data_IF_394413280776
#
_entry.id   IF_394413280776
#
_cell.length_a   1.000
_cell.length_b   1.000
_cell.length_c   1.000
_cell.angle_alpha   90.00
_cell.angle_beta   90.00
_cell.angle_gamma   90.00
#
_symmetry.space_group_name_H-M   'P 1'
#
loop_
_entity.id
_entity.type
_entity.pdbx_description
1 polymer ?
#
# COMPACT_ATOMS: atom_id res chain seq x y z
N UNK A 1 -2.83 -4.24 18.64
CA UNK A 1 -0.84 -3.47 17.78
C UNK A 1 -1.86 -3.01 16.41
N UNK A 2 -2.61 -3.05 15.58
CA UNK A 2 -3.27 -2.62 14.15
C UNK A 2 -3.06 -1.03 14.59
N UNK A 3 -3.98 -1.05 16.03
CA UNK A 3 -4.46 0.98 16.55
C UNK A 3 -3.07 1.31 16.93
N UNK A 4 -2.22 1.01 16.81
CA UNK A 4 -1.25 1.64 17.25
C UNK A 4 -0.47 2.34 15.86
N UNK A 5 0.03 1.34 14.98
CA UNK A 5 0.53 1.55 13.71
C UNK A 5 -0.08 2.93 12.88
N UNK A 6 -1.64 2.54 12.79
CA UNK A 6 -1.81 3.49 11.72
C UNK A 6 -1.74 5.06 12.07
N UNK A 7 -1.51 5.21 14.20
CA UNK A 7 -1.27 6.94 14.27
C UNK A 7 0.56 7.18 14.34
N UNK A 8 1.25 6.29 14.04
CA UNK A 8 2.52 6.53 13.97
C UNK A 8 3.33 7.37 12.88
N UNK A 9 2.97 7.06 11.73
CA UNK A 9 3.97 7.39 10.63
C UNK A 9 3.05 7.94 9.30
N UNK A 10 2.45 9.16 9.29
CA UNK A 10 2.09 9.88 8.62
C UNK A 10 1.50 11.52 8.65
N UNK A 11 2.48 12.19 8.05
CA UNK A 11 1.93 14.25 8.80
C UNK A 11 0.97 14.90 7.39
N UNK A 12 0.27 13.69 6.57
CA UNK A 12 -0.41 14.47 5.57
C UNK A 12 -1.82 13.73 5.49
N UNK A 13 -2.22 12.95 6.37
CA UNK A 13 -3.34 11.74 6.08
C UNK A 13 -4.75 13.03 6.59
N UNK A 14 -4.84 13.87 6.01
CA UNK A 14 -6.28 15.23 6.02
C UNK A 14 -7.25 14.22 5.38
N UNK A 15 -8.23 13.51 6.20
CA UNK A 15 -9.17 13.29 6.36
C UNK A 15 -10.25 12.97 7.66
N UNK A 16 -11.41 13.55 7.85
CA UNK A 16 -12.05 13.55 8.37
C UNK A 16 -12.18 13.98 9.94
N UNK A 17 -12.48 15.28 10.07
CA UNK A 17 -12.77 15.95 10.93
C UNK A 17 -13.88 14.91 12.29
N UNK A 18 -13.35 14.95 13.62
CA UNK A 18 -14.06 14.14 14.44
C UNK A 18 -15.41 14.88 14.53
N UNK A 19 -15.94 16.05 14.05
CA UNK A 19 -17.31 16.70 13.70
C UNK A 19 -17.99 15.73 13.08
N UNK A 20 -17.41 15.12 11.72
CA UNK A 20 -18.19 14.61 10.88
C UNK A 20 -18.83 13.14 10.98
N UNK A 21 -17.90 12.54 11.99
CA UNK A 21 -18.49 10.94 13.18
C UNK A 21 -19.37 11.54 13.67
N UNK A 22 -19.53 12.74 14.55
CA UNK A 22 -20.75 13.11 15.52
C UNK A 22 -21.95 12.60 15.10
N UNK A 23 -22.34 13.07 13.31
CA UNK A 23 -23.48 13.56 12.61
C UNK A 23 -24.20 12.21 12.34
N UNK A 24 -23.55 10.77 11.45
CA UNK A 24 -23.49 9.86 11.25
C UNK A 24 -24.24 8.71 12.10
N UNK A 25 -24.16 8.85 13.76
CA UNK A 25 -24.55 8.28 14.99
C UNK A 25 -25.86 8.72 15.69
N UNK A 26 -27.43 9.03 14.93
CA UNK A 26 -28.28 9.20 15.53
C UNK A 26 -29.44 8.40 14.52
N UNK A 27 -29.53 7.68 14.40
CA UNK A 27 -30.76 6.51 14.73
C UNK A 27 -32.58 7.00 14.53
N UNK A 28 -32.81 7.41 13.90
CA UNK A 28 -34.39 8.11 13.83
C UNK A 28 -33.93 9.39 14.11
N UNK A 29 -33.38 10.71 13.31
CA UNK A 29 -33.41 11.73 13.24
C UNK A 29 -34.64 12.27 13.79
N UNK A 30 -34.65 12.80 15.34
CA UNK A 30 -35.28 13.63 16.19
C UNK A 30 -36.03 14.75 15.75
N UNK A 31 -35.34 15.68 14.75
CA UNK A 31 -36.04 16.14 13.68
C UNK A 31 -36.94 15.70 12.92
N UNK A 32 -37.58 14.56 12.37
CA UNK A 32 -38.55 13.50 11.68
C UNK A 32 -39.81 13.79 12.37
N UNK A 33 -39.19 13.12 14.01
CA UNK A 33 -40.88 12.85 14.78
C UNK A 33 -40.90 14.47 15.28
N UNK A 34 -40.02 15.22 15.39
CA UNK A 34 -40.14 16.86 15.64
C UNK A 34 -41.31 17.27 14.23
N UNK A 35 -40.84 17.11 12.77
CA UNK A 35 -41.27 17.51 11.70
C UNK A 35 -42.41 16.77 11.88
N UNK A 36 -42.76 15.61 11.51
CA UNK A 36 -44.05 15.21 12.00
C UNK A 36 -45.29 15.52 13.03
N UNK A 37 -44.66 16.03 13.99
CA UNK A 37 -45.37 16.26 14.87
C UNK A 37 -45.78 17.98 14.72
N UNK A 38 -44.79 18.52 14.04
CA UNK A 38 -45.20 20.11 13.31
C UNK A 38 -46.40 19.62 12.49
N UNK A 39 -46.64 19.27 11.40
CA UNK A 39 -47.21 18.38 10.33
C UNK A 39 -48.30 17.83 11.03
N UNK A 40 -49.00 17.20 12.03
CA UNK A 40 -49.88 16.65 12.78
C UNK A 40 -50.63 18.17 13.22
N UNK A 41 -50.00 18.67 14.63
CA UNK A 41 -50.29 20.19 14.60
C UNK A 41 -50.94 21.09 13.82
N UNK A 42 -49.92 21.37 12.87
CA UNK A 42 -50.60 21.98 11.47
C UNK A 42 -51.63 21.35 11.21
N UNK A 43 -51.63 20.23 10.87
CA UNK A 43 -53.14 19.44 10.37
C UNK A 43 -53.97 19.76 11.09
N UNK A 44 -53.80 19.34 12.68
CA UNK A 44 -54.92 19.56 13.86
C UNK A 44 -55.43 21.11 13.94
N UNK A 45 -54.68 21.62 13.84
CA UNK A 45 -54.83 23.40 14.03
C UNK A 45 -55.63 23.61 12.38
N UNK A 46 -55.26 23.46 11.45
CA UNK A 46 -56.33 23.68 10.54
C UNK A 46 -57.82 22.96 10.66
N UNK A 47 -57.33 21.73 11.07
CA UNK A 47 -59.25 21.42 11.25
C UNK A 47 -59.31 22.40 12.39
N UNK A 48 -58.81 22.46 13.78
CA UNK A 48 -59.46 22.82 14.64
C UNK A 48 -59.90 24.64 14.07
N UNK A 49 -59.33 25.26 13.34
CA UNK A 49 -59.32 26.66 12.55
C UNK A 49 -61.14 26.60 11.77
N UNK A 50 -60.59 25.57 11.31
CA UNK A 50 -62.45 25.48 9.95
C UNK A 50 -62.96 25.40 10.90
N UNK A 51 -63.04 24.24 12.01
CA UNK A 51 -64.37 23.89 12.50
C UNK A 51 -64.88 25.01 13.83
N UNK A 52 -64.06 25.72 14.17
CA UNK A 52 -64.40 27.10 15.19
C UNK A 52 -64.48 28.64 14.67
N UNK A 53 -63.78 28.68 13.53
CA UNK A 53 -64.16 29.59 12.60
C UNK A 53 -65.40 29.57 11.41
N UNK A 54 -66.64 29.51 11.72
CA UNK A 54 -67.84 29.91 10.91
C UNK A 54 -67.09 30.79 9.90
N UNK A 55 -66.48 30.33 9.13
CA UNK A 55 -66.40 31.20 7.90
C UNK A 55 -67.95 31.23 7.05
N UNK A 56 -68.58 32.22 6.95
CA UNK A 56 -70.10 31.92 6.18
C UNK A 56 -69.29 31.70 4.62
N UNK A 57 -70.22 30.92 4.34
CA UNK A 57 -69.99 30.59 2.86
C UNK A 57 -70.54 31.50 1.95
N UNK A 58 -70.53 32.45 2.25
CA UNK A 58 -71.51 33.25 1.02
C UNK A 58 -70.53 34.33 -0.07
N UNK A 59 -69.07 33.94 -0.24
CA UNK A 59 -68.14 34.65 -0.50
C UNK A 59 -67.93 33.90 -2.56
N UNK A 60 -68.45 32.72 -2.13
CA UNK A 60 -68.66 32.05 -3.89
C UNK A 60 -69.37 31.53 -4.25
N UNK A 61 -71.12 32.21 -4.31
CA UNK A 61 -71.83 32.26 -4.95
C UNK A 61 -71.84 33.42 -6.07
N UNK A 62 -71.62 34.09 -6.11
CA UNK A 62 -71.31 35.14 -6.79
C UNK A 62 -69.84 34.99 -7.20
N UNK A 63 -69.96 35.51 -8.45
CA UNK A 63 -68.38 35.47 -9.46
C UNK A 63 -67.75 36.66 -9.11
N UNK A 64 -66.77 37.02 -10.33
CA UNK A 64 -65.69 38.12 -9.96
C UNK A 64 -66.42 39.39 -9.23
N UNK A 65 -67.57 39.84 -9.80
CA UNK A 65 -68.08 40.68 -9.34
C UNK A 65 -68.60 40.86 -7.42
N UNK A 66 -68.77 39.79 -7.09
CA UNK A 66 -68.95 39.71 -5.42
C UNK A 66 -67.78 39.82 -4.97
N UNK A 67 -66.52 39.64 -4.98
CA UNK A 67 -65.06 39.69 -4.95
C UNK A 67 -64.63 40.71 -4.02
N UNK A 68 -65.05 42.54 -4.43
CA UNK A 68 -64.61 43.08 -3.96
C UNK A 68 -65.23 44.57 -2.38
N UNK A 69 -65.94 43.76 -2.42
CA UNK A 69 -67.02 45.06 -1.75
C UNK A 69 -67.14 44.09 -0.23
N UNK A 70 -67.01 42.79 0.64
CA UNK A 70 -67.07 42.57 1.52
C UNK A 70 -66.00 43.07 3.13
N UNK A 71 -66.84 43.55 4.48
CA UNK A 71 -65.87 44.04 5.52
C UNK A 71 -64.80 42.56 5.71
N UNK A 72 -63.74 42.94 5.90
CA UNK A 72 -62.58 43.21 6.76
C UNK A 72 -62.43 41.56 7.56
N UNK A 73 -62.69 40.71 7.12
CA UNK A 73 -62.28 39.33 7.71
C UNK A 73 -61.55 38.30 6.59
N UNK A 74 -61.67 38.63 5.22
CA UNK A 74 -60.63 37.78 4.59
C UNK A 74 -59.68 38.27 3.78
N UNK A 75 -59.44 39.92 4.31
CA UNK A 75 -57.30 40.31 3.71
C UNK A 75 -56.65 39.45 4.26
N UNK A 76 -56.40 38.90 5.46
CA UNK A 76 -55.12 38.39 6.13
C UNK A 76 -55.11 36.96 5.46
N UNK A 77 -56.42 36.43 5.30
CA UNK A 77 -55.77 34.87 4.63
C UNK A 77 -55.37 35.39 3.30
N UNK A 78 -56.25 35.95 2.00
CA UNK A 78 -55.78 36.38 0.99
C UNK A 78 -54.31 36.65 0.60
N UNK A 79 -53.97 37.52 1.53
CA UNK A 79 -52.18 38.03 1.64
C UNK A 79 -51.26 36.98 2.28
N UNK A 80 -52.00 36.18 2.84
CA UNK A 80 -50.71 34.80 2.82
C UNK A 80 -51.25 33.75 2.33
N UNK A 81 -51.89 33.80 1.65
CA UNK A 81 -52.10 32.94 0.60
C UNK A 81 -51.32 33.51 -0.79
N UNK A 82 -51.15 34.78 -1.58
CA UNK A 82 -50.55 35.10 -2.14
C UNK A 82 -49.05 35.19 -1.92
N UNK A 83 -48.65 35.40 -0.53
CA UNK A 83 -47.24 35.48 -0.14
C UNK A 83 -46.90 33.73 0.02
N UNK A 84 -47.59 32.70 0.24
CA UNK A 84 -47.40 31.40 -0.10
C UNK A 84 -47.31 30.80 -1.28
N UNK A 85 -48.09 31.27 -2.07
CA UNK A 85 -47.61 31.36 -4.22
C UNK A 85 -46.39 31.88 -4.16
N UNK A 86 -46.42 33.31 -3.31
CA UNK A 86 -44.98 33.80 -3.76
C UNK A 86 -43.71 33.04 -3.71
N UNK A 87 -44.07 32.16 -2.87
CA UNK A 87 -42.48 31.68 -2.00
C UNK A 87 -42.26 30.43 -2.59
N UNK A 88 -43.37 29.75 -2.85
CA UNK A 88 -43.45 28.71 -3.91
C UNK A 88 -42.88 29.19 -5.34
N UNK A 89 -43.31 30.39 -5.82
CA UNK A 89 -42.47 31.01 -6.76
C UNK A 89 -41.07 31.16 -7.01
N UNK A 90 -41.17 31.75 -5.66
CA UNK A 90 -39.27 32.14 -5.49
C UNK A 90 -38.16 31.06 -5.59
N UNK A 91 -38.99 29.57 -4.72
CA UNK A 91 -38.16 28.89 -4.41
C UNK A 91 -37.99 27.95 -6.31
N UNK A 92 -39.14 27.95 -6.58
CA UNK A 92 -38.98 27.20 -7.95
C UNK A 92 -38.12 27.83 -9.03
N UNK A 93 -38.48 29.51 -9.03
CA UNK A 93 -37.14 30.23 -9.62
C UNK A 93 -35.79 30.16 -8.97
N UNK A 94 -35.43 29.99 -7.89
CA UNK A 94 -33.99 29.32 -7.13
C UNK A 94 -33.27 27.90 -7.71
N UNK A 95 -34.46 27.26 -7.64
CA UNK A 95 -34.22 25.71 -8.28
C UNK A 95 -33.55 26.05 -9.61
N UNK A 96 -34.22 26.43 -10.54
CA UNK A 96 -34.19 26.46 -12.23
C UNK A 96 -32.85 27.04 -12.07
N UNK A 97 -32.45 28.14 -11.19
CA UNK A 97 -31.01 28.68 -11.70
C UNK A 97 -29.77 27.67 -10.82
N UNK A 98 -29.92 27.25 -9.89
CA UNK A 98 -29.33 25.85 -8.95
C UNK A 98 -29.12 24.38 -10.04
N UNK A 99 -30.02 24.65 -11.21
CA UNK A 99 -29.98 23.25 -11.99
C UNK A 99 -29.25 23.63 -13.63
N UNK A 100 -29.38 25.61 -13.86
CA UNK A 100 -28.84 25.76 -14.80
C UNK A 100 -26.87 25.97 -14.16
N UNK A 101 -26.87 26.27 -13.07
CA UNK A 101 -25.16 26.15 -12.62
C UNK A 101 -24.50 24.57 -12.58
N UNK A 102 -25.73 23.67 -12.20
CA UNK A 102 -25.24 22.70 -11.77
C UNK A 102 -24.68 21.58 -13.33
N UNK A 103 -25.55 22.08 -14.70
CA UNK A 103 -25.72 21.88 -16.02
C UNK A 103 -24.21 22.34 -16.43
N UNK A 104 -23.80 23.84 -16.23
CA UNK A 104 -23.48 24.28 -16.45
C UNK A 104 -21.55 23.85 -15.96
N UNK A 105 -21.74 23.45 -14.72
CA UNK A 105 -20.68 22.50 -13.97
C UNK A 105 -20.59 21.00 -14.82
N UNK A 106 -21.72 20.71 -14.74
CA UNK A 106 -21.21 18.90 -15.30
C UNK A 106 -20.80 19.34 -16.91
N UNK A 107 -21.22 20.12 -17.75
CA UNK A 107 -20.33 20.18 -19.27
C UNK A 107 -18.93 20.06 -19.25
N UNK A 108 -18.41 20.52 -17.99
CA UNK A 108 -16.81 20.17 -17.78
C UNK A 108 -16.28 19.24 -16.67
N UNK A 109 -17.10 17.85 -16.23
CA UNK A 109 -16.34 17.32 -15.28
C UNK A 109 -16.72 16.13 -16.70
N UNK A 110 -16.15 14.64 -15.87
CA UNK A 110 -16.16 13.41 -16.77
C UNK A 110 -17.61 12.83 -16.42
N UNK A 111 -17.73 11.77 -17.72
CA UNK A 111 -19.01 11.31 -17.50
C UNK A 111 -19.76 10.68 -16.41
N UNK A 112 -19.05 10.07 -15.48
CA UNK A 112 -19.35 9.80 -14.21
C UNK A 112 -19.71 11.10 -13.40
N UNK A 113 -18.81 12.03 -13.69
CA UNK A 113 -19.89 13.41 -13.23
C UNK A 113 -20.98 14.21 -13.35
N UNK A 114 -20.68 14.01 -14.58
CA UNK A 114 -22.14 14.18 -15.08
C UNK A 114 -23.41 13.27 -14.87
N UNK A 115 -22.67 12.37 -15.10
CA UNK A 115 -24.39 11.29 -14.03
C UNK A 115 -24.90 11.97 -12.63
N UNK A 116 -23.76 11.70 -11.49
CA UNK A 116 -23.93 12.11 -10.21
C UNK A 116 -24.67 13.46 -10.53
N UNK A 117 -24.70 14.67 -10.97
CA UNK A 117 -24.95 15.85 -11.25
C UNK A 117 -26.73 15.38 -11.35
N UNK A 118 -27.23 14.81 -12.95
CA UNK A 118 -27.83 15.18 -13.29
C UNK A 118 -29.04 13.75 -12.22
N UNK A 119 -28.59 12.91 -11.30
CA UNK A 119 -29.59 11.98 -10.38
C UNK A 119 -29.66 13.49 -9.15
N UNK A 120 -28.71 14.40 -9.04
CA UNK A 120 -28.91 14.95 -7.71
C UNK A 120 -29.91 16.19 -8.34
N UNK A 121 -30.23 16.43 -9.59
CA UNK A 121 -31.07 17.71 -10.04
C UNK A 121 -32.07 17.32 -10.11
N UNK A 122 -32.44 16.09 -10.76
CA UNK A 122 -33.67 14.99 -10.69
C UNK A 122 -34.40 14.67 -9.40
N UNK A 123 -33.56 14.04 -8.30
CA UNK A 123 -34.17 14.08 -6.27
C UNK A 123 -34.46 15.40 -6.22
N UNK A 124 -33.94 16.70 -6.33
CA UNK A 124 -34.30 18.19 -6.37
C UNK A 124 -35.74 18.04 -6.66
N UNK A 125 -35.32 18.29 -8.11
CA UNK A 125 -36.87 18.26 -8.93
C UNK A 125 -38.26 17.73 -8.33
N UNK A 126 -37.88 16.30 -8.11
CA UNK A 126 -39.01 15.66 -7.34
C UNK A 126 -39.62 15.60 -5.96
N UNK A 127 -38.24 16.43 -5.26
CA UNK A 127 -39.05 16.74 -3.47
C UNK A 127 -39.67 18.31 -3.97
N UNK A 128 -39.30 19.30 -4.66
CA UNK A 128 -39.89 20.45 -5.15
C UNK A 128 -41.23 20.67 -5.76
N UNK A 129 -41.64 19.41 -6.67
CA UNK A 129 -43.07 19.09 -7.37
C UNK A 129 -43.82 18.22 -6.16
N UNK A 130 -43.22 17.41 -5.66
CA UNK A 130 -44.04 17.02 -3.92
C UNK A 130 -44.02 17.80 -2.84
N UNK A 131 -43.31 19.23 -2.44
CA UNK A 131 -43.53 20.08 -1.76
C UNK A 131 -44.84 20.90 -2.26
N UNK A 132 -44.53 21.57 -3.58
CA UNK A 132 -45.76 22.10 -4.32
C UNK A 132 -47.16 21.54 -4.45
N UNK A 133 -47.14 20.35 -4.63
CA UNK A 133 -48.32 19.25 -4.51
C UNK A 133 -48.63 19.33 -2.99
N UNK A 134 -48.24 19.05 -1.94
CA UNK A 134 -48.38 19.36 -0.55
C UNK A 134 -48.87 20.68 -0.32
N UNK A 135 -47.75 21.97 -0.71
CA UNK A 135 -48.30 23.11 -0.40
C UNK A 135 -50.05 23.70 -0.97
N UNK A 136 -49.95 23.56 -2.23
CA UNK A 136 -51.13 23.79 -2.84
C UNK A 136 -52.82 23.19 -2.27
N UNK A 137 -52.62 21.66 -2.00
CA UNK A 137 -53.32 20.37 -1.42
C UNK A 137 -54.14 21.06 -0.01
N UNK A 138 -52.89 21.77 0.77
CA UNK A 138 -53.12 22.30 1.96
C UNK A 138 -53.71 23.36 2.04
N UNK A 139 -53.14 24.48 0.93
CA UNK A 139 -54.41 25.83 0.81
C UNK A 139 -55.45 25.59 0.34
N UNK A 140 -55.61 24.52 -0.33
CA UNK A 140 -56.97 24.34 -1.10
C UNK A 140 -58.06 23.57 -0.15
N UNK A 141 -57.19 22.51 0.41
CA UNK A 141 -57.87 22.86 2.09
C UNK A 141 -58.50 23.68 2.96
N UNK A 142 -57.56 24.34 3.20
CA UNK A 142 -58.09 25.83 3.53
C UNK A 142 -59.20 26.27 3.72
N UNK A 143 -58.98 26.70 2.22
CA UNK A 143 -59.68 28.13 1.41
C UNK A 143 -61.14 26.85 0.81
N UNK A 144 -60.92 25.81 0.68
CA UNK A 144 -62.49 25.51 -0.19
C UNK A 144 -62.71 23.84 0.66
N UNK A 145 -64.11 23.80 0.66
CA UNK A 145 -65.06 22.82 1.38
C UNK A 145 -64.43 21.71 0.94
N UNK A 146 -64.27 21.32 -0.24
CA UNK A 146 -63.80 20.08 -0.99
C UNK A 146 -63.01 18.66 0.26
N UNK A 147 -63.77 17.76 0.08
CA UNK A 147 -63.27 16.42 1.04
C UNK A 147 -62.18 15.90 0.30
N UNK A 148 -61.80 16.34 -1.28
CA UNK A 148 -60.94 15.69 -2.19
C UNK A 148 -59.44 16.35 -1.91
N UNK A 149 -59.17 17.07 -1.91
CA UNK A 149 -58.43 18.40 -0.91
C UNK A 149 -57.64 17.57 0.01
N UNK A 150 -58.46 16.96 1.43
CA UNK A 150 -57.77 16.36 2.16
C UNK A 150 -57.40 14.82 2.22
N UNK A 151 -57.87 14.42 0.76
CA UNK A 151 -57.18 12.58 0.69
C UNK A 151 -56.22 13.01 -0.03
N UNK A 152 -55.86 14.23 -1.00
CA UNK A 152 -54.33 14.35 -1.80
C UNK A 152 -53.72 14.73 -0.79
N UNK A 153 -53.96 15.29 0.23
CA UNK A 153 -53.00 15.84 1.80
C UNK A 153 -52.48 14.43 2.45
N UNK A 154 -53.29 13.56 2.52
CA UNK A 154 -53.30 12.28 3.02
C UNK A 154 -52.22 11.43 1.94
N UNK A 155 -52.66 11.15 0.72
CA UNK A 155 -51.94 11.07 -0.23
C UNK A 155 -50.27 11.21 -0.34
N UNK A 156 -50.27 12.30 -0.52
CA UNK A 156 -49.25 12.93 -0.28
C UNK A 156 -48.07 12.83 0.96
N UNK A 157 -48.69 12.44 2.21
CA UNK A 157 -47.79 12.26 3.47
C UNK A 157 -47.67 10.79 3.36
N UNK A 158 -48.26 9.78 2.73
CA UNK A 158 -48.43 8.85 3.22
C UNK A 158 -46.77 8.23 1.68
N UNK A 159 -47.18 8.79 0.75
CA UNK A 159 -46.01 8.54 -0.51
C UNK A 159 -44.27 8.77 0.05
N UNK A 160 -44.58 10.23 0.78
CA UNK A 160 -43.30 10.68 1.22
C UNK A 160 -42.58 9.57 2.03
N UNK A 161 -43.48 9.21 3.05
CA UNK A 161 -43.23 8.37 4.17
C UNK A 161 -42.37 7.35 3.92
N UNK A 162 -43.35 6.62 2.48
CA UNK A 162 -43.21 5.45 1.75
C UNK A 162 -41.69 5.72 0.92
N UNK A 163 -41.75 6.52 0.21
CA UNK A 163 -40.54 6.57 -0.23
C UNK A 163 -39.12 6.96 0.88
N UNK A 164 -39.07 7.16 1.71
CA UNK A 164 -38.33 7.30 2.96
C UNK A 164 -37.85 6.06 3.31
N UNK A 165 -38.53 5.29 3.84
CA UNK A 165 -38.63 4.14 4.12
C UNK A 165 -38.11 2.83 3.39
N UNK A 166 -38.25 3.08 1.86
CA UNK A 166 -37.92 2.53 1.03
C UNK A 166 -36.29 2.88 0.72
N UNK A 167 -36.32 4.37 1.15
CA UNK A 167 -34.39 4.73 0.72
C UNK A 167 -33.46 4.29 2.17
N UNK A 168 -34.19 4.48 3.16
CA UNK A 168 -33.41 3.54 4.58
C UNK A 168 -33.01 1.51 4.33
N UNK A 169 -34.42 1.05 3.78
CA UNK A 169 -33.83 -0.25 3.52
C UNK A 169 -32.78 -0.35 2.07
N UNK A 170 -32.79 0.18 1.23
CA UNK A 170 -31.38 0.11 0.17
C UNK A 170 -30.15 0.38 0.82
N UNK A 171 -30.58 1.44 1.98
CA UNK A 171 -29.03 1.64 2.59
C UNK A 171 -28.51 0.65 3.46
N UNK A 172 -29.54 0.20 4.31
CA UNK A 172 -29.46 -0.93 5.17
C UNK A 172 -29.08 -2.09 4.30
N UNK A 173 -29.34 -2.13 3.20
CA UNK A 173 -28.82 -3.65 2.29
C UNK A 173 -27.59 -3.26 1.98
N UNK A 174 -27.28 -2.10 1.17
CA UNK A 174 -25.77 -1.66 1.06
C UNK A 174 -25.04 -1.93 1.99
N UNK A 175 -25.08 -1.77 3.04
CA UNK A 175 -23.93 -1.93 4.14
C UNK A 175 -23.96 -3.60 4.81
N UNK A 176 -25.02 -3.91 4.65
CA UNK A 176 -25.05 -5.09 4.97
C UNK A 176 -24.35 -6.40 3.77
N UNK A 177 -24.34 -5.49 2.49
CA UNK A 177 -22.89 -6.02 1.97
C UNK A 177 -21.82 -6.07 1.80
N UNK A 178 -21.64 -4.78 2.11
CA UNK A 178 -19.96 -4.35 2.66
C UNK A 178 -19.97 -5.20 3.36
N UNK A 179 -20.09 -5.37 4.56
CA UNK A 179 -19.96 -5.98 6.09
C UNK A 179 -19.51 -7.57 5.29
N UNK A 180 -20.60 -8.01 4.63
CA UNK A 180 -20.03 -9.76 4.50
C UNK A 180 -18.61 -9.70 3.69
N UNK A 181 -18.61 -8.99 2.27
CA UNK A 181 -17.68 -8.41 1.36
C UNK A 181 -16.26 -8.52 2.27
N UNK A 182 -16.74 -7.45 3.46
CA UNK A 182 -15.06 -7.10 4.11
C UNK A 182 -14.89 -8.51 4.60
N UNK A 183 -15.92 -9.33 5.64
CA UNK A 183 -15.53 -10.54 6.43
C UNK A 183 -14.84 -11.73 5.75
N UNK A 184 -15.69 -11.95 4.57
CA UNK A 184 -15.23 -12.89 3.68
C UNK A 184 -14.06 -12.56 3.28
N UNK A 185 -13.44 -11.23 2.94
CA UNK A 185 -11.95 -10.71 2.45
C UNK A 185 -11.27 -11.04 3.51
N UNK A 186 -11.59 -10.42 4.62
CA UNK A 186 -10.93 -10.88 5.77
C UNK A 186 -10.23 -12.61 6.25
N UNK A 187 -11.24 -13.31 5.95
CA UNK A 187 -11.19 -14.68 6.53
C UNK A 187 -9.80 -15.24 5.45
N UNK A 188 -10.32 -14.78 4.06
CA UNK A 188 -9.20 -15.28 3.02
C UNK A 188 -7.87 -14.42 3.15
N UNK A 189 -7.24 -13.33 3.86
CA UNK A 189 -6.45 -13.07 4.00
C UNK A 189 -6.03 -13.98 5.38
N UNK A 190 -7.03 -14.55 6.59
CA UNK A 190 -6.02 -15.33 7.35
C UNK A 190 -5.90 -16.87 6.62
N UNK A 191 -6.72 -17.12 5.52
CA UNK A 191 -6.46 -18.71 5.60
C UNK A 191 -5.05 -18.10 4.19
N UNK A 192 -4.34 -17.13 3.44
CA UNK A 192 -3.78 -16.93 2.20
C UNK A 192 -4.18 -16.68 1.02
N UNK A 193 -5.46 -16.95 1.00
CA UNK A 193 -6.46 -16.77 -0.74
C UNK A 193 -6.57 -15.71 -1.16
N UNK A 194 -5.85 -14.81 -1.79
CA UNK A 194 -6.45 -13.54 -1.64
C UNK A 194 -6.81 -13.82 -3.34
N UNK A 195 -6.66 -14.64 -4.32
CA UNK A 195 -7.13 -14.75 -5.49
C UNK A 195 -8.94 -14.58 -5.50
N UNK A 196 -9.28 -14.92 -4.24
CA UNK A 196 -10.98 -15.25 -4.36
C UNK A 196 -11.11 -14.09 -3.73
N UNK A 197 -10.02 -12.84 -3.14
CA UNK A 197 -11.18 -11.66 -2.68
C UNK A 197 -10.89 -10.80 -3.79
N UNK A 198 -10.43 -10.92 -4.74
CA UNK A 198 -10.22 -10.49 -6.55
C UNK A 198 -11.67 -10.59 -7.03
N UNK A 199 -11.72 -12.16 -7.28
CA UNK A 199 -13.13 -12.53 -7.66
C UNK A 199 -14.29 -12.46 -7.04
N UNK A 200 -14.30 -12.45 -5.36
CA UNK A 200 -15.95 -11.85 -4.63
C UNK A 200 -15.67 -10.72 -4.82
N UNK A 201 -14.83 -9.65 -4.53
CA UNK A 201 -14.93 -7.64 -4.97
C UNK A 201 -15.26 -7.60 -6.56
N UNK A 202 -14.49 -8.51 -7.79
CA UNK A 202 -15.27 -8.37 -8.86
C UNK A 202 -16.85 -8.29 -9.17
N UNK A 203 -18.10 -9.64 -8.60
CA UNK A 203 -18.78 -10.19 -8.50
C UNK A 203 -19.68 -9.24 -8.32
N UNK A 204 -19.11 -8.08 -6.73
CA UNK A 204 -19.41 -7.17 -6.25
C UNK A 204 -19.88 -5.94 -7.00
N UNK A 205 -18.45 -5.68 -7.81
CA UNK A 205 -18.45 -4.39 -8.66
C UNK A 205 -19.37 -4.37 -9.63
N UNK A 206 -19.44 -5.75 -10.24
CA UNK A 206 -19.92 -5.52 -11.54
C UNK A 206 -19.91 -4.78 -13.16
N UNK A 207 -19.99 -5.16 -14.42
CA UNK A 207 -19.71 -4.76 -15.52
C UNK A 207 -20.60 -4.13 -15.65
N UNK A 208 -21.61 -4.01 -15.22
CA UNK A 208 -23.15 -3.61 -15.96
C UNK A 208 -23.49 -1.99 -15.43
N UNK A 209 -23.92 -1.28 -16.23
CA UNK A 209 -24.44 0.05 -16.27
C UNK A 209 -25.88 -0.53 -15.57
N UNK A 210 -26.37 -1.30 -15.42
CA UNK A 210 -27.76 -1.30 -14.35
C UNK A 210 -27.34 -1.40 -13.13
N UNK A 211 -26.19 -1.85 -12.42
CA UNK A 211 -26.08 -1.69 -10.97
C UNK A 211 -25.56 -0.32 -10.53
N UNK A 212 -24.87 0.28 -11.36
CA UNK A 212 -24.69 1.42 -10.81
C UNK A 212 -25.92 2.61 -10.75
N UNK A 213 -27.17 2.03 -11.12
CA UNK A 213 -28.33 2.77 -11.12
C UNK A 213 -28.80 2.36 -9.72
N UNK A 214 -29.04 1.03 -9.16
CA UNK A 214 -29.09 1.02 -7.75
C UNK A 214 -28.07 0.76 -6.64
N UNK A 215 -26.97 1.05 -7.09
CA UNK A 215 -25.64 1.21 -5.85
C UNK A 215 -25.13 2.61 -6.12
N UNK A 216 -24.97 3.05 -6.41
CA UNK A 216 -24.78 4.54 -6.87
C UNK A 216 -23.23 4.31 -7.12
N UNK A 217 -22.82 5.75 -8.01
CA UNK A 217 -21.56 6.08 -7.96
C UNK A 217 -20.30 5.65 -6.75
N UNK A 218 -20.68 6.20 -5.52
CA UNK A 218 -20.02 5.78 -4.10
C UNK A 218 -19.37 4.81 -3.54
N UNK A 219 -20.51 4.11 -4.43
CA UNK A 219 -20.57 2.88 -3.48
C UNK A 219 -19.12 1.53 -4.48
N UNK A 220 -19.33 1.84 -5.62
CA UNK A 220 -18.10 0.85 -6.55
C UNK A 220 -17.08 1.65 -6.65
N UNK A 221 -16.53 3.04 -6.07
CA UNK A 221 -15.92 3.76 -5.38
C UNK A 221 -15.32 3.26 -4.57
N UNK A 222 -15.82 2.95 -3.48
CA UNK A 222 -15.58 2.30 -2.21
C UNK A 222 -14.94 0.70 -2.34
N UNK A 223 -15.80 0.23 -3.10
CA UNK A 223 -15.11 -1.11 -3.44
C UNK A 223 -13.75 -1.35 -4.33
N UNK A 224 -13.59 -0.52 -5.23
CA UNK A 224 -12.45 -0.01 -5.29
C UNK A 224 -11.29 0.14 -5.06
N UNK A 225 -11.31 0.82 -3.92
CA UNK A 225 -10.39 1.44 -3.10
C UNK A 225 -10.19 -0.02 -2.29
N UNK A 226 -11.10 -0.48 -1.45
CA UNK A 226 -11.14 -1.73 -0.82
C UNK A 226 -10.01 -2.45 -1.39
N UNK A 227 -10.57 -3.04 -2.89
CA UNK A 227 -9.74 -4.02 -3.40
C UNK A 227 -8.55 -3.07 -3.57
N UNK A 228 -7.75 -2.17 -3.68
CA UNK A 228 -6.72 -2.16 -3.98
C UNK A 228 -5.91 -1.84 -2.52
N UNK A 229 -6.06 -1.91 -1.60
CA UNK A 229 -5.98 -1.89 -0.20
C UNK A 229 -5.60 -3.59 0.09
N UNK A 230 -6.26 -4.33 -0.15
CA UNK A 230 -6.61 -5.72 -0.37
C UNK A 230 -4.78 -6.57 -0.96
N UNK A 231 -4.75 -5.83 -2.09
CA UNK A 231 -4.12 -5.98 -2.87
C UNK A 231 -2.29 -5.58 -2.14
N UNK A 232 -2.47 -4.58 -1.12
CA UNK A 232 -1.11 -4.02 -0.70
C UNK A 232 -0.98 -4.86 0.71
N UNK A 233 -1.98 -5.47 1.21
CA UNK A 233 -1.63 -5.91 2.53
C UNK A 233 -1.59 -6.78 1.93
N UNK A 234 -1.90 -8.03 0.86
CA UNK A 234 -0.96 -8.82 0.06
C UNK A 234 0.23 -8.90 -0.34
N UNK A 235 0.87 -7.84 -0.61
CA UNK A 235 2.11 -7.75 -1.48
C UNK A 235 3.06 -7.40 0.02
N UNK A 236 2.90 -6.62 1.60
CA UNK A 236 3.40 -6.63 2.10
C UNK A 236 3.43 -7.92 2.92
N UNK A 237 2.27 -8.51 3.23
CA UNK A 237 2.60 -10.02 3.92
C UNK A 237 3.42 -11.09 2.84
N UNK A 238 3.39 -10.67 1.80
CA UNK A 238 4.67 -11.61 0.89
C UNK A 238 5.79 -11.09 1.28
N UNK A 239 6.20 -9.98 1.18
CA UNK A 239 7.51 -9.03 1.78
C UNK A 239 7.91 -9.81 3.68
N UNK A 240 6.85 -9.57 3.70
CA UNK A 240 7.57 -10.06 5.65
C UNK A 240 7.58 -12.03 5.84
N UNK A 241 6.70 -12.59 4.95
CA UNK A 241 6.94 -13.66 5.34
C UNK A 241 8.42 -14.26 4.99
N UNK A 242 8.53 -13.50 3.36
CA UNK A 242 9.93 -13.73 2.75
C UNK A 242 11.55 -13.31 3.67
N UNK A 243 11.10 -11.96 3.98
CA UNK A 243 12.05 -11.82 5.12
C UNK A 243 12.32 -12.38 6.43
N UNK A 244 11.07 -12.61 6.85
CA UNK A 244 10.79 -14.07 8.20
C UNK A 244 11.73 -15.32 7.88
N UNK A 245 11.27 -15.84 6.45
CA UNK A 245 12.22 -16.95 6.28
C UNK A 245 13.48 -16.86 5.84
N UNK A 246 13.66 -15.59 5.20
CA UNK A 246 15.35 -15.53 5.09
C UNK A 246 16.03 -14.90 6.48
N UNK A 247 15.57 -14.40 7.31
CA UNK A 247 16.05 -14.35 8.94
C UNK A 247 16.24 -15.85 9.69
N UNK A 248 15.22 -16.67 9.48
CA UNK A 248 15.30 -17.84 10.09
C UNK A 248 16.07 -19.16 9.69
N UNK A 249 16.24 -19.13 8.35
CA UNK A 249 17.40 -19.71 7.29
C UNK A 249 18.95 -19.22 7.64
N UNK A 250 18.73 -17.82 7.86
CA UNK A 250 19.82 -17.43 8.25
C UNK A 250 20.74 -17.71 9.52
N UNK A 251 19.88 -17.92 10.62
CA UNK A 251 19.96 -18.41 12.16
C UNK A 251 20.23 -19.59 12.23
N UNK A 252 19.41 -20.54 11.67
CA UNK A 252 19.23 -21.94 11.78
C UNK A 252 20.66 -22.45 10.85
N UNK A 253 21.32 -22.07 9.47
CA UNK A 253 22.33 -22.15 9.03
C UNK A 253 23.59 -21.51 9.71
N UNK A 254 23.32 -20.96 10.15
CA UNK A 254 24.71 -19.86 10.86
C UNK A 254 25.09 -20.71 12.68
N UNK A 255 23.71 -20.88 13.07
CA UNK A 255 23.75 -22.14 14.44
C UNK A 255 24.37 -23.42 14.05
N UNK A 256 24.36 -23.92 12.53
CA UNK A 256 24.36 -25.26 12.45
C UNK A 256 26.31 -24.84 12.16
N UNK A 257 26.52 -24.07 11.69
CA UNK A 257 28.53 -23.94 10.84
C UNK A 257 29.01 -22.99 12.28
N UNK A 258 28.21 -22.51 13.16
CA UNK A 258 28.94 -22.73 14.39
C UNK A 258 29.22 -23.85 15.21
N UNK A 259 28.26 -24.44 15.19
CA UNK A 259 28.07 -25.77 16.47
C UNK A 259 29.79 -26.38 15.65
N UNK A 260 29.90 -26.85 14.71
CA UNK A 260 30.61 -27.51 13.57
C UNK A 260 32.03 -27.38 14.49
N UNK A 261 32.71 -26.29 14.22
CA UNK A 261 34.00 -25.71 14.78
C UNK A 261 33.88 -25.50 16.23
N UNK A 262 33.04 -25.16 16.66
CA UNK A 262 33.00 -24.82 18.31
C UNK A 262 32.86 -26.72 18.85
N UNK A 263 32.19 -27.53 18.14
CA UNK A 263 32.31 -28.69 18.82
C UNK A 263 33.42 -30.13 18.20
N UNK A 264 34.53 -28.98 17.40
CA UNK A 264 35.97 -29.25 16.98
C UNK A 264 36.69 -28.95 18.34
N UNK A 265 37.01 -27.44 18.51
CA UNK A 265 37.54 -26.76 19.46
C UNK A 265 37.33 -27.77 20.93
N UNK A 266 36.07 -27.87 21.23
CA UNK A 266 35.75 -28.52 22.44
C UNK A 266 36.36 -29.97 22.38
N UNK A 267 36.41 -30.72 21.37
CA UNK A 267 37.38 -32.11 21.53
C UNK A 267 38.55 -31.86 21.33
N UNK A 268 39.03 -31.14 20.55
CA UNK A 268 40.75 -30.54 20.72
C UNK A 268 41.23 -30.36 22.02
N UNK A 269 40.41 -29.58 22.79
CA UNK A 269 40.51 -29.41 24.27
C UNK A 269 40.51 -30.71 25.25
N UNK A 270 39.40 -31.32 25.03
CA UNK A 270 39.49 -32.49 25.60
C UNK A 270 40.58 -33.46 25.36
N UNK A 271 41.11 -33.95 23.91
CA UNK A 271 42.28 -34.51 23.74
C UNK A 271 43.75 -33.89 24.31
N UNK A 272 44.21 -32.71 24.43
CA UNK A 272 44.77 -31.81 24.91
C UNK A 272 45.01 -31.95 26.59
N UNK A 273 43.62 -31.71 27.34
CA UNK A 273 43.76 -32.61 28.47
C UNK A 273 44.22 -33.84 29.25
N UNK A 274 44.42 -34.92 27.98
CA UNK A 274 44.70 -36.03 28.58
C UNK A 274 46.56 -36.31 28.69
N UNK A 275 46.64 -36.31 29.72
CA UNK A 275 48.17 -36.41 30.51
C UNK A 275 49.13 -37.67 29.47
N UNK A 276 48.67 -38.68 28.65
CA UNK A 276 49.67 -39.48 27.94
C UNK A 276 49.59 -39.00 27.01
N UNK A 277 49.42 -37.80 26.10
CA UNK A 277 49.78 -37.15 24.68
C UNK A 277 51.70 -36.99 24.58
N UNK A 278 52.02 -37.49 23.21
CA UNK A 278 53.36 -36.62 22.87
C UNK A 278 53.61 -35.18 22.68
N UNK A 279 54.80 -34.81 22.73
CA UNK A 279 54.64 -33.34 22.30
C UNK A 279 54.77 -33.14 20.79
N UNK A 280 54.79 -33.67 20.10
CA UNK A 280 54.46 -33.75 18.87
C UNK A 280 52.90 -33.82 18.72
N UNK A 281 51.79 -34.96 19.07
CA UNK A 281 50.49 -34.52 18.97
C UNK A 281 49.75 -33.58 19.51
N UNK A 282 50.94 -33.05 21.23
CA UNK A 282 50.11 -31.89 21.48
C UNK A 282 50.60 -30.54 20.33
N UNK A 283 51.70 -30.47 19.68
CA UNK A 283 51.95 -29.58 18.74
C UNK A 283 50.61 -29.27 17.23
N UNK A 284 50.48 -30.68 16.81
CA UNK A 284 49.21 -31.14 15.93
C UNK A 284 48.45 -30.38 16.70
N UNK A 285 47.83 -30.56 17.61
CA UNK A 285 46.08 -30.49 18.18
C UNK A 285 46.18 -29.07 18.17
N UNK A 286 47.41 -28.48 18.70
CA UNK A 286 47.25 -26.86 18.64
C UNK A 286 47.08 -26.32 17.82
N UNK A 287 48.16 -26.28 16.46
CA UNK A 287 47.92 -26.04 15.55
C UNK A 287 46.31 -26.40 14.73
N UNK A 288 45.56 -27.50 15.18
CA UNK A 288 43.85 -27.70 14.97
C UNK A 288 43.59 -26.95 15.50
N UNK A 289 43.36 -27.16 16.61
CA UNK A 289 42.65 -25.36 17.09
C UNK A 289 42.71 -24.03 16.60
N UNK A 290 43.81 -23.66 16.59
CA UNK A 290 43.93 -22.19 16.11
C UNK A 290 43.25 -22.15 14.63
N UNK A 291 43.99 -23.23 13.91
CA UNK A 291 42.81 -23.33 12.60
C UNK A 291 41.23 -22.95 12.72
N UNK A 292 41.07 -23.71 13.85
CA UNK A 292 39.26 -23.59 14.35
C UNK A 292 38.81 -22.49 15.01
N UNK A 293 39.26 -22.22 15.47
CA UNK A 293 39.28 -20.86 16.34
C UNK A 293 39.13 -19.46 15.31
N UNK A 294 40.59 -19.66 14.29
CA UNK A 294 40.82 -18.20 13.40
C UNK A 294 39.37 -18.57 12.15
N UNK A 295 38.82 -19.46 12.08
CA UNK A 295 37.56 -20.21 10.68
C UNK A 295 36.60 -19.52 11.69
N UNK A 296 36.47 -19.70 13.06
CA UNK A 296 35.14 -19.31 13.71
C UNK A 296 34.93 -18.02 14.02
N UNK A 297 36.20 -16.90 13.89
CA UNK A 297 36.45 -15.89 13.72
C UNK A 297 36.06 -14.93 13.03
N UNK A 298 35.98 -15.78 11.33
CA UNK A 298 35.95 -15.13 10.04
C UNK A 298 34.04 -15.22 9.98
N UNK A 299 34.12 -16.78 10.60
CA UNK A 299 32.11 -16.64 10.70
C UNK A 299 31.22 -15.63 11.41
N UNK A 300 32.16 -15.29 12.45
CA UNK A 300 31.25 -13.76 13.44
C UNK A 300 31.56 -13.02 12.38
N UNK A 301 32.63 -12.86 12.07
CA UNK A 301 32.80 -11.42 11.25
C UNK A 301 32.08 -10.85 10.16
N UNK A 302 31.76 -12.37 9.40
CA UNK A 302 30.76 -12.29 8.03
C UNK A 302 29.25 -12.38 8.61
N UNK A 303 29.16 -12.67 9.52
CA UNK A 303 27.59 -12.55 10.64
C UNK A 303 27.56 -11.21 10.85
N UNK A 304 28.59 -10.12 11.48
CA UNK A 304 28.31 -9.45 11.83
C UNK A 304 28.32 -8.37 10.42
N UNK A 305 29.23 -8.27 9.61
CA UNK A 305 28.80 -7.77 8.42
C UNK A 305 27.60 -7.90 7.66
N UNK A 306 26.90 -9.42 7.45
CA UNK A 306 25.85 -9.50 7.07
C UNK A 306 24.86 -9.13 8.04
N UNK A 307 24.66 -8.57 9.17
CA UNK A 307 23.59 -8.16 10.07
C UNK A 307 24.00 -6.79 9.94
N UNK A 308 24.93 -5.86 9.85
CA UNK A 308 25.31 -4.51 9.93
C UNK A 308 24.48 -3.76 8.46
N UNK A 309 24.70 -4.88 7.29
CA UNK A 309 24.42 -4.30 6.02
C UNK A 309 23.24 -4.00 5.29
N UNK A 310 22.24 -5.00 6.45
CA UNK A 310 21.10 -4.89 5.95
C UNK A 310 20.73 -3.54 7.10
N UNK A 311 21.13 -2.86 8.12
CA UNK A 311 20.67 -1.78 8.36
C UNK A 311 20.51 -0.11 7.62
N UNK A 312 19.61 0.27 7.43
CA UNK A 312 19.54 1.34 6.87
C UNK A 312 20.08 2.91 7.45
N UNK A 313 21.23 2.43 8.55
CA UNK A 313 21.64 3.32 8.78
C UNK A 313 23.13 3.29 8.64
N UNK A 314 23.91 2.29 7.96
CA UNK A 314 25.31 2.12 7.87
C UNK A 314 25.86 3.52 7.62
N UNK A 315 26.69 4.23 8.27
CA UNK A 315 27.93 5.21 7.92
C UNK A 315 28.84 4.81 7.09
N UNK A 316 28.91 4.93 5.57
CA UNK A 316 29.71 4.87 5.05
C UNK A 316 31.06 6.32 4.85
N UNK A 317 32.28 5.78 4.79
CA UNK A 317 33.15 7.24 4.94
C UNK A 317 33.59 7.09 3.83
N UNK A 318 33.01 7.90 2.93
CA UNK A 318 33.47 7.85 1.64
C UNK A 318 34.65 8.65 1.23
N UNK A 319 35.69 8.27 0.43
CA UNK A 319 37.10 9.03 0.37
C UNK A 319 37.27 9.31 -0.85
N UNK A 320 38.42 10.04 -1.62
CA UNK A 320 39.32 9.42 -2.35
C UNK A 320 39.85 8.49 -2.77
N UNK A 321 39.57 7.43 -3.52
CA UNK A 321 40.60 6.17 -3.63
C UNK A 321 41.31 6.56 -4.93
N UNK A 322 42.45 5.73 -5.00
CA UNK A 322 42.88 5.19 -6.01
C UNK A 322 43.08 3.53 -6.39
N UNK A 323 41.67 3.32 -6.89
CA UNK A 323 41.51 2.17 -7.31
C UNK A 323 42.38 0.94 -7.51
N UNK A 324 43.00 2.03 -8.52
CA UNK A 324 44.53 0.98 -9.66
C UNK A 324 45.52 0.55 -8.38
N UNK A 325 45.88 1.78 -7.42
CA UNK A 325 46.91 1.05 -6.25
C UNK A 325 46.08 0.13 -5.32
N UNK A 326 44.80 0.44 -5.02
CA UNK A 326 44.24 -0.58 -4.47
C UNK A 326 44.12 -1.86 -4.70
N UNK A 327 43.95 -2.26 -6.06
CA UNK A 327 43.76 -3.41 -6.57
C UNK A 327 45.13 -4.27 -6.25
N UNK A 328 45.85 -3.48 -6.92
CA UNK A 328 47.59 -3.93 -6.88
C UNK A 328 47.56 -4.95 -5.60
N UNK A 329 47.61 -4.18 -4.65
CA UNK A 329 48.37 -3.98 -3.39
C UNK A 329 47.42 -5.80 -2.66
N UNK A 330 46.08 -5.52 -3.03
CA UNK A 330 45.38 -6.84 -2.85
C UNK A 330 45.89 -8.15 -3.69
N UNK A 331 45.98 -7.71 -4.78
CA UNK A 331 46.56 -8.79 -5.35
C UNK A 331 48.14 -8.85 -4.68
N UNK A 332 48.76 -8.50 -4.58
CA UNK A 332 50.42 -8.63 -3.96
C UNK A 332 50.25 -9.51 -2.76
N UNK A 333 48.81 -9.39 -2.03
CA UNK A 333 48.62 -10.14 -0.86
C UNK A 333 48.33 -11.74 -0.70
N UNK A 334 48.31 -11.81 -2.25
CA UNK A 334 47.72 -12.93 -2.62
C UNK A 334 48.25 -13.70 -3.16
N UNK A 335 49.30 -12.71 -3.90
CA UNK A 335 50.53 -13.31 -4.75
C UNK A 335 51.35 -15.15 -4.60
N UNK A 336 51.64 -15.50 -3.16
CA UNK A 336 52.00 -16.28 -2.44
C UNK A 336 51.03 -17.34 -2.53
N UNK A 337 49.76 -17.17 -2.69
CA UNK A 337 48.60 -17.82 -2.72
C UNK A 337 48.46 -18.48 -3.97
N UNK A 338 48.56 -17.41 -5.03
CA UNK A 338 47.83 -18.06 -6.27
C UNK A 338 49.38 -19.01 -7.08
N UNK A 339 50.52 -18.14 -6.33
CA UNK A 339 51.36 -19.01 -6.77
C UNK A 339 51.73 -20.55 -6.76
N UNK A 340 50.92 -21.15 -5.12
CA UNK A 340 50.77 -22.05 -4.79
C UNK A 340 49.58 -23.10 -5.14
N UNK A 341 48.76 -22.39 -5.88
CA UNK A 341 47.11 -22.89 -6.97
C UNK A 341 47.81 -22.80 -8.41
N UNK A 342 49.19 -22.47 -8.91
CA UNK A 342 49.58 -22.29 -9.86
C UNK A 342 48.58 -21.25 -11.13
N UNK A 343 47.98 -20.01 -10.49
CA UNK A 343 47.49 -19.43 -11.04
C UNK A 343 48.32 -18.12 -11.80
N UNK A 344 47.66 -17.96 -12.86
CA UNK A 344 48.64 -17.01 -13.26
C UNK A 344 47.65 -15.41 -13.50
N UNK A 345 47.77 -14.40 -12.44
CA UNK A 345 46.97 -13.56 -12.81
C UNK A 345 47.56 -12.08 -13.62
N UNK A 346 46.65 -11.66 -14.84
CA UNK A 346 46.89 -10.31 -15.65
C UNK A 346 45.84 -9.71 -15.21
N UNK A 347 46.73 -8.69 -14.42
CA UNK A 347 46.30 -7.20 -14.37
C UNK A 347 46.45 -6.27 -15.81
N UNK A 348 44.99 -5.93 -15.89
CA UNK A 348 45.16 -4.87 -16.84
C UNK A 348 44.63 -3.79 -16.65
N UNK A 349 45.90 -2.44 -16.37
CA UNK A 349 45.22 -1.07 -15.88
C UNK A 349 44.97 -0.01 -16.91
N UNK A 350 44.39 1.34 -16.77
CA UNK A 350 44.43 2.17 -17.41
C UNK A 350 45.89 2.67 -17.03
N UNK A 351 47.01 3.46 -17.87
CA UNK A 351 47.85 4.51 -17.67
C UNK A 351 47.95 5.49 -16.60
N UNK A 352 45.97 6.22 -16.40
CA UNK A 352 45.96 7.30 -15.76
C UNK A 352 45.69 6.30 -14.50
N UNK A 353 45.79 6.97 -13.27
CA UNK A 353 44.71 6.31 -12.20
C UNK A 353 43.72 6.71 -12.00
N UNK A 354 43.04 5.66 -12.19
CA UNK A 354 41.25 5.77 -11.71
C UNK A 354 40.87 5.97 -10.65
N UNK A 355 40.30 7.15 -10.00
CA UNK A 355 40.09 7.50 -8.86
C UNK A 355 38.45 7.32 -8.42
N UNK A 356 37.96 6.90 -7.31
CA UNK A 356 36.43 6.76 -6.71
C UNK A 356 36.34 7.25 -5.57
N UNK A 357 35.02 8.25 -5.71
CA UNK A 357 34.85 7.90 -3.95
C UNK A 357 34.39 7.22 -3.36
N UNK A 358 35.05 6.44 -2.72
CA UNK A 358 34.62 5.00 -1.98
C UNK A 358 34.62 4.87 -0.58
N UNK A 359 34.44 4.07 0.23
CA UNK A 359 35.15 3.55 1.46
C UNK A 359 36.14 2.70 0.96
N UNK A 360 37.09 3.51 1.34
CA UNK A 360 38.53 2.20 1.06
C UNK A 360 38.57 0.50 2.05
N UNK A 361 38.14 0.94 3.27
CA UNK A 361 37.88 -0.54 4.33
C UNK A 361 36.72 -1.49 3.53
N UNK A 362 35.51 -0.97 3.26
CA UNK A 362 34.67 -1.79 2.53
C UNK A 362 34.81 -2.27 0.86
N UNK A 363 35.80 -0.71 0.29
CA UNK A 363 36.15 -1.64 -0.71
C UNK A 363 37.55 -2.88 -0.98
N UNK A 364 38.13 -2.82 -0.01
CA UNK A 364 39.16 -3.84 0.48
C UNK A 364 38.57 -5.09 0.47
N UNK A 365 37.54 -4.81 1.27
CA UNK A 365 36.79 -6.21 1.99
C UNK A 365 35.96 -7.03 0.60
N UNK A 366 35.31 -6.00 -0.65
CA UNK A 366 34.92 -6.37 -1.67
C UNK A 366 36.00 -7.29 -2.40
N UNK A 367 37.17 -6.28 -2.64
CA UNK A 367 38.48 -7.35 -3.55
C UNK A 367 38.87 -8.49 -2.70
N UNK A 368 38.74 -8.27 -1.22
CA UNK A 368 38.91 -9.78 -0.72
C UNK A 368 38.29 -10.48 -0.46
N UNK A 369 36.99 -10.69 -0.79
CA UNK A 369 36.14 -11.50 -1.16
C UNK A 369 36.37 -11.91 -2.28
N UNK A 370 36.47 -10.94 -3.43
CA UNK A 370 36.65 -11.50 -4.66
C UNK A 370 37.80 -12.68 -4.78
N UNK A 371 39.04 -11.92 -4.53
CA UNK A 371 40.26 -12.74 -4.63
C UNK A 371 40.19 -13.67 -4.02
N UNK A 372 39.82 -14.08 -2.90
CA UNK A 372 39.76 -15.69 -1.92
C UNK A 372 38.60 -16.30 -2.75
N UNK A 373 37.74 -16.21 -3.49
CA UNK A 373 36.13 -16.81 -4.07
C UNK A 373 37.61 -17.47 -5.38
N UNK A 374 38.48 -16.49 -6.02
CA UNK A 374 39.42 -16.99 -7.22
C UNK A 374 40.22 -18.17 -6.41
N UNK A 375 40.99 -17.45 -5.80
CA UNK A 375 41.82 -18.82 -5.43
C UNK A 375 41.13 -20.06 -5.14
N UNK A 376 39.66 -20.16 -4.27
CA UNK A 376 39.79 -21.38 -4.00
C UNK A 376 38.77 -22.16 -5.03
N UNK A 377 38.36 -21.10 -5.91
CA UNK A 377 37.25 -21.78 -7.17
C UNK A 377 38.08 -21.70 -8.25
N UNK A 378 38.87 -21.60 -8.97
CA UNK A 378 39.95 -21.40 -9.90
C UNK A 378 40.47 -22.85 -9.74
N UNK A 379 40.47 -23.14 -11.68
CA UNK A 379 40.70 -24.32 -12.46
C UNK A 379 42.57 -24.08 -12.20
N UNK A 380 42.76 -24.64 -11.32
CA UNK A 380 44.38 -24.39 -11.37
C UNK A 380 45.37 -25.02 -12.82
N UNK A 381 46.41 -24.63 -12.97
CA UNK A 381 47.21 -24.01 -14.31
C UNK A 381 46.17 -22.85 -15.07
N UNK A 382 45.49 -21.92 -14.63
CA UNK A 382 44.82 -21.21 -15.72
C UNK A 382 45.30 -19.71 -15.10
N UNK A 383 44.70 -19.18 -16.24
CA UNK A 383 45.09 -17.59 -16.03
C UNK A 383 43.48 -17.07 -15.41
N UNK A 384 43.64 -15.35 -14.34
CA UNK A 384 42.81 -14.90 -13.74
C UNK A 384 42.93 -13.48 -14.37
N UNK A 385 42.01 -12.95 -14.67
CA UNK A 385 42.21 -11.23 -15.49
C UNK A 385 41.47 -10.57 -14.99
N UNK A 386 41.93 -9.22 -14.68
CA UNK A 386 41.33 -8.28 -13.87
C UNK A 386 41.79 -7.02 -14.45
N UNK A 387 40.48 -6.59 -15.11
CA UNK A 387 40.55 -5.55 -15.65
C UNK A 387 40.10 -4.17 -15.45
N UNK A 388 40.69 -3.04 -15.44
CA UNK A 388 39.82 -1.65 -15.31
C UNK A 388 39.51 -0.88 -15.85
N UNK A 389 38.32 -0.57 -16.37
CA UNK A 389 38.58 0.09 -17.91
C UNK A 389 37.10 1.46 -17.05
N UNK A 390 37.66 2.77 -17.46
CA UNK A 390 37.21 4.14 -17.13
C UNK A 390 36.22 3.86 -18.73
N UNK A 391 35.65 3.95 -18.30
CA UNK A 391 33.95 4.79 -19.60
C UNK A 391 33.94 6.14 -19.12
N UNK A 392 32.38 6.69 -19.91
CA UNK A 392 32.15 7.91 -19.73
C UNK A 392 31.78 8.57 -18.33
N UNK A 393 31.06 7.61 -17.96
CA UNK A 393 30.45 7.94 -16.61
C UNK A 393 30.18 7.31 -15.54
N UNK A 394 31.01 5.83 -16.15
CA UNK A 394 31.51 4.77 -14.35
C UNK A 394 32.48 4.15 -15.04
N UNK A 395 32.57 3.49 -13.91
CA UNK A 395 34.16 2.55 -13.59
C UNK A 395 34.13 1.32 -13.68
N UNK A 396 34.22 0.37 -14.57
CA UNK A 396 34.12 -1.24 -14.49
C UNK A 396 35.79 -2.04 -14.02
N UNK A 397 35.16 -2.35 -13.05
CA UNK A 397 35.94 -3.40 -12.72
C UNK A 397 35.92 -5.03 -12.69
N UNK A 398 36.45 -5.68 -13.64
CA UNK A 398 35.78 -6.89 -14.07
C UNK A 398 36.89 -7.94 -13.08
N UNK A 399 36.32 -9.19 -12.57
CA UNK A 399 37.30 -9.91 -13.05
C UNK A 399 36.93 -11.31 -13.24
N UNK A 400 37.59 -12.05 -13.91
CA UNK A 400 37.49 -13.44 -14.57
C UNK A 400 38.32 -14.32 -14.59
N UNK A 401 38.00 -15.72 -14.19
CA UNK A 401 38.76 -16.95 -13.98
C UNK A 401 38.06 -17.93 -14.44
N UNK A 402 38.40 -19.27 -14.65
CA UNK A 402 37.84 -20.67 -15.26
C UNK A 402 37.68 -21.04 -13.79
N UNK A 403 36.67 -21.66 -13.94
CA UNK A 403 36.10 -22.18 -12.75
C UNK A 403 36.91 -23.89 -12.59
N UNK A 404 36.81 -25.04 -11.53
CA UNK A 404 37.72 -25.97 -11.24
C UNK A 404 36.43 -26.95 -10.90
N UNK A 405 35.20 -26.00 -10.98
CA UNK A 405 33.52 -27.25 -11.41
C UNK A 405 32.92 -26.36 -12.45
N UNK A 406 32.16 -27.20 -12.63
CA UNK A 406 31.02 -26.89 -13.56
C UNK A 406 30.12 -25.63 -12.46
N UNK A 407 29.86 -24.76 -12.90
CA UNK A 407 28.67 -23.70 -12.31
C UNK A 407 27.58 -24.24 -12.80
N UNK A 408 26.85 -25.11 -11.74
CA UNK A 408 25.26 -25.32 -11.99
C UNK A 408 24.87 -24.44 -11.27
N UNK A 409 24.39 -23.19 -10.88
CA UNK A 409 23.82 -22.02 -10.17
C UNK A 409 23.41 -20.94 -10.69
N UNK A 410 22.23 -20.33 -10.84
CA UNK A 410 21.89 -19.59 -11.91
C UNK A 410 22.51 -18.07 -11.64
N UNK A 411 22.69 -17.36 -12.68
CA UNK A 411 23.39 -16.26 -12.58
C UNK A 411 23.03 -15.20 -11.81
N UNK A 412 21.29 -15.38 -11.58
CA UNK A 412 20.59 -14.61 -11.21
C UNK A 412 20.31 -14.76 -9.57
N UNK A 413 20.57 -15.67 -9.16
CA UNK A 413 20.36 -16.54 -7.89
C UNK A 413 22.10 -16.54 -7.05
N UNK A 414 23.18 -16.43 -7.89
CA UNK A 414 24.32 -16.87 -7.37
C UNK A 414 24.78 -15.70 -6.66
N UNK A 415 24.48 -14.67 -6.50
CA UNK A 415 24.58 -13.20 -5.73
C UNK A 415 23.80 -13.45 -4.21
N UNK A 416 22.96 -14.09 -4.09
CA UNK A 416 22.32 -14.47 -3.27
C UNK A 416 22.55 -14.81 -2.08
N UNK A 417 22.37 -14.52 -0.91
CA UNK A 417 22.86 -14.88 0.46
C UNK A 417 22.76 -16.68 0.14
N UNK A 418 23.83 -17.44 0.79
CA UNK A 418 23.94 -18.95 0.86
C UNK A 418 23.53 -19.52 -0.14
N UNK A 419 23.72 -19.23 -1.53
CA UNK A 419 23.79 -19.67 -2.62
C UNK A 419 24.74 -20.65 -2.84
N UNK A 420 25.20 -21.87 -2.96
CA UNK A 420 26.15 -22.79 -3.28
C UNK A 420 26.01 -23.81 -4.61
N UNK A 421 26.93 -23.76 -5.10
CA UNK A 421 27.11 -24.98 -6.38
C UNK A 421 26.83 -26.29 -4.85
N UNK A 422 26.01 -27.40 -6.45
CA UNK A 422 25.89 -28.41 -5.13
C UNK A 422 27.24 -29.06 -5.19
N UNK A 423 28.06 -29.28 -6.25
CA UNK A 423 29.40 -29.32 -6.17
C UNK A 423 30.68 -28.84 -5.41
N UNK A 424 30.38 -27.93 -4.21
CA UNK A 424 31.11 -26.80 -3.54
C UNK A 424 30.52 -27.23 -1.86
N UNK A 425 29.62 -27.57 -1.87
CA UNK A 425 28.68 -28.06 -0.89
C UNK A 425 29.52 -28.39 0.24
N UNK A 426 31.09 -29.42 -0.20
CA UNK A 426 32.00 -30.23 0.43
C UNK A 426 33.08 -29.25 0.50
N UNK A 427 32.84 -28.30 0.30
CA UNK A 427 34.46 -27.03 0.37
C UNK A 427 33.77 -26.21 1.41
N UNK A 428 35.23 -25.44 2.18
CA UNK A 428 35.01 -24.32 2.99
C UNK A 428 34.25 -23.10 2.43
N UNK A 429 33.46 -22.61 2.60
CA UNK A 429 32.53 -21.45 1.97
C UNK A 429 30.96 -21.50 2.87
N UNK A 430 30.70 -20.11 3.05
CA UNK A 430 29.38 -20.63 3.53
C UNK A 430 28.30 -19.60 2.80
N UNK A 431 28.77 -19.26 1.46
CA UNK A 431 27.85 -18.61 0.63
C UNK A 431 27.57 -17.48 0.80
N UNK A 432 28.23 -16.63 1.46
CA UNK A 432 27.83 -15.04 2.17
C UNK A 432 29.19 -14.22 0.85
N UNK A 433 30.10 -14.83 1.04
CA UNK A 433 30.64 -13.73 -0.21
C UNK A 433 30.45 -12.78 -1.00
N UNK A 434 29.64 -13.70 -2.17
CA UNK A 434 29.18 -13.03 -2.94
C UNK A 434 28.04 -11.81 -2.89
N UNK A 435 27.44 -12.13 -1.85
CA UNK A 435 26.41 -11.44 -1.15
C UNK A 435 26.64 -10.50 -0.23
N UNK A 436 27.91 -10.23 0.03
CA UNK A 436 28.49 -9.71 0.71
C UNK A 436 29.34 -8.54 -0.44
N UNK A 437 29.59 -8.82 -1.01
CA UNK A 437 30.69 -7.96 -2.27
C UNK A 437 28.74 -7.71 -3.12
N UNK A 438 27.91 -7.71 -3.24
CA UNK A 438 26.74 -7.10 -3.75
C UNK A 438 26.59 -6.13 -3.07
N UNK A 439 25.95 -6.64 -1.73
CA UNK A 439 25.49 -5.69 -0.46
C UNK A 439 26.41 -4.46 -0.16
N UNK A 440 27.77 -4.50 -0.28
CA UNK A 440 28.81 -3.48 0.42
C UNK A 440 28.90 -2.63 -0.60
N UNK A 441 29.17 -3.36 -2.58
CA UNK A 441 28.73 -2.22 -3.38
C UNK A 441 27.78 -1.22 -3.44
N UNK A 442 26.34 -2.43 -3.27
CA UNK A 442 25.31 -1.47 -3.42
C UNK A 442 25.21 0.21 -2.32
N UNK A 443 25.91 -0.51 -1.04
CA UNK A 443 25.85 0.64 -0.15
C UNK A 443 26.59 1.80 -0.21
N UNK A 444 27.77 1.52 -1.61
CA UNK A 444 28.73 2.76 -1.57
C UNK A 444 28.39 3.17 -2.87
N UNK A 445 26.91 2.40 -3.46
CA UNK A 445 26.28 3.14 -4.48
C UNK A 445 26.92 2.60 -6.12
N UNK A 446 27.15 1.87 -6.11
CA UNK A 446 27.87 0.67 -6.97
C UNK A 446 27.16 -0.63 -7.35
N UNK A 447 27.50 -0.98 -8.89
CA UNK A 447 26.60 -2.13 -9.32
C UNK A 447 27.24 -3.09 -9.31
N UNK A 448 26.93 -4.77 -8.46
CA UNK A 448 27.38 -5.80 -8.84
C UNK A 448 26.89 -6.50 -10.25
N UNK A 449 27.47 -7.00 -10.86
CA UNK A 449 26.64 -7.78 -12.17
C UNK A 449 27.59 -9.37 -12.40
N UNK A 450 26.86 -10.76 -12.24
CA UNK A 450 27.54 -11.82 -12.71
C UNK A 450 27.36 -12.36 -13.91
N UNK A 451 28.19 -13.11 -14.43
CA UNK A 451 28.01 -13.25 -15.92
C UNK A 451 29.07 -14.80 -16.24
N UNK A 452 28.00 -15.93 -16.48
CA UNK A 452 28.44 -17.46 -16.35
C UNK A 452 28.71 -17.81 -17.89
N UNK A 453 29.62 -18.04 -18.48
CA UNK A 453 29.88 -18.66 -20.17
C UNK A 453 30.49 -20.09 -20.17
N UNK A 454 29.79 -20.72 -19.63
CA UNK A 454 30.36 -22.41 -19.39
C UNK A 454 31.11 -22.51 -18.12
N UNK A 455 32.65 -22.82 -17.81
CA UNK A 455 33.35 -22.36 -16.76
C UNK A 455 33.99 -21.45 -16.79
N UNK A 456 33.69 -19.78 -17.55
CA UNK A 456 34.18 -18.83 -17.30
C UNK A 456 33.17 -18.42 -16.68
N UNK A 457 33.56 -17.95 -15.20
CA UNK A 457 33.07 -17.06 -14.40
C UNK A 457 33.57 -15.54 -14.29
N UNK A 458 32.62 -14.75 -14.73
CA UNK A 458 32.86 -12.71 -14.34
C UNK A 458 31.64 -12.37 -13.30
N UNK A 459 32.96 -11.29 -13.05
CA UNK A 459 32.23 -10.58 -12.07
C UNK A 459 32.68 -9.12 -12.33
N UNK A 460 31.88 -8.11 -12.58
CA UNK A 460 31.66 -6.71 -13.25
C UNK A 460 31.12 -5.99 -12.03
N UNK A 461 32.28 -5.27 -11.30
CA UNK A 461 31.70 -4.02 -10.33
C UNK A 461 31.77 -2.80 -11.48
N UNK A 462 30.91 -1.92 -11.03
CA UNK A 462 30.31 -0.59 -11.77
C UNK A 462 30.24 0.51 -10.56
N UNK A 463 30.82 1.38 -10.51
CA UNK A 463 30.50 2.73 -9.75
C UNK A 463 30.93 3.87 -10.62
N UNK A 464 30.04 5.16 -10.01
CA UNK A 464 29.53 6.52 -10.97
C UNK A 464 30.94 6.44 -10.87
N UNK A 465 31.40 7.68 -11.82
CA UNK A 465 32.54 8.39 -11.77
C UNK A 465 32.08 10.08 -11.45
N UNK A 466 33.30 10.55 -10.76
CA UNK A 466 32.57 12.22 -9.99
C UNK A 466 33.21 12.91 -11.40
#
# INVERSE_FOLDING_TARGET
>A
MIEKYIYSHDEELKYLSEEELKYRGKLINPLFIEKLTWYLLLLIYCVWVRKNLKLSYGIFETGLGGFLNGPMANSVGYYLLILIYAIIGLTGVSLIVKTVQLYALSANSNEEGEMIIKKKIFKKWCTYILNTIFSISLINYITSNLQIWFNILIITIVTKTIIKLIGLLIIQFRIAMISGALEDAIEEVENGDFNKIEDSMAELIGDGDGIEFIWGLGFKHILVEIKTLFRKIEDITKEEKELYQNKNYLITNLSHDLKTPLTSIINSIYILKNETLSEKEKKGQIEILEKKLERLNILIKDLNETVDTDYEGLVVKKKEIKINELIKNEIEIYSDKFKSSNLDIKLNVPKEDVTLFLDEDKTIRIVDNILSNINKYSLEDTRVYVDIIKKEENVEITFKNISKYGIDVDVNTIGERFVQGDKSRNMEGHGLGLSIIKSLANIQGGKVEFDIQGDLFKLVLKFTKI
#
